data_IF_235362095745
#
_entry.id   IF_235362095745
#
_cell.length_a   1.000
_cell.length_b   1.000
_cell.length_c   1.000
_cell.angle_alpha   90.00
_cell.angle_beta   90.00
_cell.angle_gamma   90.00
#
_symmetry.space_group_name_H-M   'P 1'
#
loop_
_entity.id
_entity.type
_entity.pdbx_description
1 polymer ?
#
# COMPACT_ATOMS: atom_id res chain seq x y z
N UNK A 1 -3.18 -24.09 -7.14
CA UNK A 1 -2.27 -24.07 -6.57
C UNK A 1 -2.45 -22.00 -5.57
N UNK A 2 -2.50 -22.57 -4.23
CA UNK A 2 -2.61 -21.06 -3.30
C UNK A 2 -1.19 -20.31 -3.54
N UNK A 3 -1.64 -19.38 -3.48
CA UNK A 3 -0.22 -18.59 -3.85
C UNK A 3 0.21 -17.99 -5.16
N UNK A 4 -0.42 -18.51 -6.22
CA UNK A 4 0.57 -17.67 -7.51
C UNK A 4 0.65 -16.34 -7.84
N UNK A 5 1.09 -15.72 -8.07
CA UNK A 5 1.50 -14.15 -7.96
C UNK A 5 1.66 -13.57 -9.53
N UNK A 6 0.94 -14.19 -10.19
CA UNK A 6 0.79 -13.39 -11.69
C UNK A 6 0.80 -11.66 -11.50
N UNK A 7 1.90 -10.83 -12.05
CA UNK A 7 1.81 -9.20 -11.75
C UNK A 7 0.55 -8.89 -12.67
N UNK A 8 -0.05 -8.10 -11.78
CA UNK A 8 -1.82 -7.15 -12.46
C UNK A 8 -1.13 -6.86 -13.75
N UNK A 9 -0.20 -5.76 -13.47
CA UNK A 9 0.51 -4.92 -14.94
C UNK A 9 1.05 -5.68 -15.43
N UNK A 10 0.61 -5.70 -17.09
CA UNK A 10 1.37 -6.35 -18.21
C UNK A 10 2.65 -6.15 -18.11
N UNK A 11 3.48 -6.87 -17.86
CA UNK A 11 4.87 -7.15 -18.09
C UNK A 11 5.97 -5.59 -18.37
N UNK A 12 6.21 -5.51 -16.71
CA UNK A 12 8.24 -5.19 -16.18
C UNK A 12 8.73 -6.43 -15.80
N UNK A 13 9.60 -7.47 -16.43
CA UNK A 13 10.28 -8.16 -15.31
C UNK A 13 11.41 -7.40 -15.02
N UNK A 14 11.79 -6.59 -14.18
CA UNK A 14 13.20 -6.46 -13.11
C UNK A 14 12.56 -5.07 -12.11
N UNK A 15 11.80 -4.41 -12.25
CA UNK A 15 11.52 -2.70 -11.16
C UNK A 15 9.78 -2.92 -10.76
N UNK A 16 10.03 -2.29 -9.63
CA UNK A 16 8.89 -2.07 -9.01
C UNK A 16 8.08 -0.89 -10.11
N UNK A 17 6.57 -1.22 -11.28
CA UNK A 17 6.24 -0.45 -11.81
C UNK A 17 5.88 1.01 -10.59
N UNK A 18 6.78 1.74 -11.35
CA UNK A 18 6.57 3.29 -10.65
C UNK A 18 4.73 3.45 -11.15
N UNK A 19 4.24 4.02 -10.35
CA UNK A 19 2.66 4.26 -10.40
C UNK A 19 3.00 5.60 -10.24
N UNK A 20 2.21 6.63 -10.89
CA UNK A 20 2.20 8.12 -10.93
C UNK A 20 0.76 8.18 -9.41
N UNK A 21 1.35 8.68 -8.44
CA UNK A 21 0.13 8.88 -6.85
C UNK A 21 -1.23 9.98 -7.84
N UNK A 22 -0.47 10.51 -8.91
CA UNK A 22 -1.68 11.40 -9.39
C UNK A 22 -2.65 10.55 -10.43
N UNK A 23 -2.46 9.36 -10.85
CA UNK A 23 -3.40 8.62 -11.59
C UNK A 23 -4.03 7.66 -10.81
N UNK A 24 -5.17 7.64 -11.42
CA UNK A 24 -6.55 6.54 -11.75
C UNK A 24 -7.10 6.72 -10.31
N UNK A 25 -7.97 5.28 -9.56
CA UNK A 25 -8.72 5.23 -8.50
C UNK A 25 -8.02 5.51 -7.61
N UNK A 26 -6.42 4.71 -7.45
CA UNK A 26 -5.50 4.35 -6.51
C UNK A 26 -5.13 5.68 -5.80
N UNK A 27 -5.22 6.44 -6.77
CA UNK A 27 -4.23 7.81 -6.59
C UNK A 27 -5.30 8.67 -6.06
N UNK A 28 -6.47 8.92 -6.65
CA UNK A 28 -7.79 9.31 -6.10
C UNK A 28 -7.76 8.83 -4.44
N UNK A 29 -7.74 7.61 -4.15
CA UNK A 29 -8.04 6.88 -2.48
C UNK A 29 -6.53 7.39 -1.81
N UNK A 30 -5.88 7.57 -2.19
CA UNK A 30 -4.17 8.01 -1.82
C UNK A 30 -4.09 9.07 -1.31
N UNK A 31 -5.05 10.04 -2.59
CA UNK A 31 -4.85 11.63 -1.93
C UNK A 31 -5.90 11.90 -0.81
N UNK A 32 -7.30 11.84 -1.45
CA UNK A 32 -8.58 11.91 -0.63
C UNK A 32 -8.61 11.40 0.71
N UNK A 33 -7.75 9.77 0.84
CA UNK A 33 -8.09 9.03 2.07
C UNK A 33 -9.39 8.14 1.70
N UNK A 34 -10.32 8.70 1.17
CA UNK A 34 -11.49 8.07 1.25
C UNK A 34 -11.25 6.35 -0.03
N UNK A 35 -12.28 5.11 0.82
CA UNK A 35 -12.42 4.10 0.12
C UNK A 35 -13.55 4.51 -1.00
N UNK A 36 -12.70 3.18 -1.61
CA UNK A 36 -13.95 3.12 -3.47
C UNK A 36 -14.02 1.71 -3.41
N UNK A 37 -15.64 1.63 -3.78
CA UNK A 37 -16.04 0.57 -3.93
C UNK A 37 -16.73 0.53 -5.38
N UNK A 38 -15.96 0.00 -6.29
CA UNK A 38 -16.92 -0.52 -7.49
C UNK A 38 -17.26 -1.45 -8.12
N UNK A 39 -18.55 -1.67 -8.35
CA UNK A 39 -19.43 -2.72 -9.03
C UNK A 39 -19.65 -2.49 -10.62
N UNK A 40 -19.20 -2.03 -11.21
CA UNK A 40 -19.07 -2.01 -13.11
C UNK A 40 -19.41 -3.12 -14.15
N UNK A 41 -20.74 -3.64 -14.59
CA UNK A 41 -21.19 -4.56 -15.18
C UNK A 41 -20.26 -4.57 -16.90
N UNK A 42 -19.66 -3.37 -16.93
CA UNK A 42 -19.05 -3.55 -18.26
C UNK A 42 -17.85 -3.23 -17.94
N UNK A 43 -17.06 -3.72 -16.87
CA UNK A 43 -15.74 -3.32 -16.37
C UNK A 43 -15.06 -1.83 -15.94
N UNK A 44 -14.22 -1.56 -15.13
CA UNK A 44 -13.66 -0.59 -15.21
C UNK A 44 -12.74 -0.13 -16.42
N UNK A 45 -12.38 1.15 -17.38
CA UNK A 45 -11.55 1.30 -17.78
C UNK A 45 -10.22 0.79 -17.68
N UNK A 46 -9.43 0.58 -18.21
CA UNK A 46 -7.82 -0.01 -17.86
C UNK A 46 -7.18 1.11 -17.25
N UNK A 47 -7.49 2.65 -17.98
CA UNK A 47 -6.99 3.75 -17.57
C UNK A 47 -7.29 3.90 -16.29
N UNK A 48 -8.95 3.51 -15.10
CA UNK A 48 -9.38 4.10 -14.46
C UNK A 48 -8.70 3.73 -12.75
N UNK A 49 -7.87 2.55 -12.97
CA UNK A 49 -7.39 2.00 -12.04
C UNK A 49 -6.37 2.45 -11.40
N UNK A 50 -5.07 2.35 -12.50
CA UNK A 50 -3.78 2.67 -12.28
C UNK A 50 -3.07 4.18 -12.80
N UNK A 51 -3.79 4.77 -13.58
CA UNK A 51 -3.95 5.57 -14.58
C UNK A 51 -3.47 5.38 -16.31
N UNK A 52 -3.32 6.53 -17.09
CA UNK A 52 -3.20 6.07 -18.61
C UNK A 52 -1.57 5.26 -18.18
N UNK A 53 -1.27 4.96 -19.52
CA UNK A 53 -0.33 3.73 -19.99
C UNK A 53 -0.09 2.30 -18.73
N UNK A 54 -0.65 1.95 -18.20
CA UNK A 54 -0.44 0.15 -17.74
C UNK A 54 -1.90 -0.69 -17.77
N UNK A 55 -1.82 -1.18 -18.45
CA UNK A 55 -2.38 -2.94 -19.23
C UNK A 55 -2.86 -3.20 -17.81
N UNK A 56 -3.84 -3.31 -17.62
CA UNK A 56 -4.56 -4.42 -16.68
C UNK A 56 -5.62 -4.98 -17.17
N UNK A 57 -6.20 -6.15 -16.76
CA UNK A 57 -7.36 -6.79 -16.82
C UNK A 57 -8.57 -5.59 -16.60
N UNK A 58 -9.60 -5.94 -17.31
CA UNK A 58 -10.75 -5.44 -16.84
C UNK A 58 -11.62 -5.67 -15.80
N UNK A 59 -11.55 -4.95 -14.83
CA UNK A 59 -11.93 -5.32 -13.45
C UNK A 59 -13.27 -4.86 -13.40
N UNK A 60 -14.13 -6.02 -12.95
CA UNK A 60 -15.66 -5.47 -12.81
C UNK A 60 -15.95 -5.41 -11.46
N UNK A 61 -14.97 -5.86 -10.37
CA UNK A 61 -15.56 -5.33 -8.87
C UNK A 61 -14.11 -4.69 -8.69
N UNK A 62 -13.76 -3.89 -8.33
CA UNK A 62 -12.70 -2.89 -7.86
C UNK A 62 -13.08 -2.51 -6.20
N UNK A 63 -12.08 -3.06 -4.88
CA UNK A 63 -12.15 -2.03 -4.06
C UNK A 63 -10.99 -1.76 -3.45
N UNK A 64 -10.61 -0.29 -3.09
CA UNK A 64 -9.51 0.45 -2.90
C UNK A 64 -9.47 1.38 -1.36
N UNK A 65 -8.79 0.62 -0.70
CA UNK A 65 -8.91 1.36 0.42
C UNK A 65 -7.78 1.86 1.53
N UNK A 66 -7.72 3.52 2.06
CA UNK A 66 -6.89 3.82 1.93
C UNK A 66 -5.95 3.03 3.69
N UNK A 67 -4.44 2.76 3.44
CA UNK A 67 -3.63 2.63 4.80
C UNK A 67 -2.90 3.52 5.04
N UNK A 68 -3.36 4.16 6.18
CA UNK A 68 -3.28 5.24 7.25
C UNK A 68 -2.72 4.89 8.32
N UNK A 69 -1.29 5.73 7.87
CA UNK A 69 -0.41 5.98 9.18
C UNK A 69 -0.16 7.52 9.83
N UNK A 70 0.15 7.82 11.09
CA UNK A 70 0.25 8.89 11.56
C UNK A 70 -0.34 10.12 10.60
N UNK A 71 -1.55 9.29 10.97
CA UNK A 71 -3.19 10.44 10.19
C UNK A 71 -2.88 10.81 8.75
N UNK A 72 -2.27 10.31 7.87
CA UNK A 72 -1.73 10.26 6.17
C UNK A 72 -2.09 9.12 5.59
N UNK A 73 -2.35 8.69 4.88
CA UNK A 73 -2.40 7.88 3.95
C UNK A 73 -1.45 7.82 3.14
N UNK A 74 -0.50 6.85 3.33
CA UNK A 74 0.80 5.92 3.06
C UNK A 74 0.86 5.23 2.27
N UNK A 75 -0.39 4.47 1.62
CA UNK A 75 -0.38 3.12 0.75
C UNK A 75 -2.55 3.15 0.31
N UNK A 76 -2.32 1.89 -0.60
CA UNK A 76 -3.82 1.94 -0.83
C UNK A 76 -3.66 0.00 -1.24
N UNK A 77 -4.78 -0.59 -0.45
CA UNK A 77 -5.21 -1.87 -0.11
C UNK A 77 -6.07 -1.89 -1.55
N UNK A 78 -5.42 -2.40 -3.03
CA UNK A 78 -6.69 -2.55 -3.37
C UNK A 78 -6.81 -4.39 -3.77
N UNK A 79 -8.31 -4.57 -4.32
CA UNK A 79 -8.72 -5.78 -4.29
C UNK A 79 -9.20 -5.89 -5.77
N UNK A 80 -8.99 -6.72 -7.14
CA UNK A 80 -9.81 -6.32 -7.93
C UNK A 80 -9.92 -7.91 -8.46
N UNK A 81 -11.82 -7.89 -9.26
CA UNK A 81 -11.68 -9.55 -9.75
C UNK A 81 -12.28 -8.93 -11.20
N UNK A 82 -11.84 -9.92 -11.92
CA UNK A 82 -12.61 -9.53 -13.57
C UNK A 82 -14.07 -9.97 -13.51
N UNK A 83 -14.93 -10.80 -12.82
CA UNK A 83 -15.69 -10.89 -12.85
C UNK A 83 -16.89 -9.79 -11.69
N UNK A 84 -18.17 -10.09 -12.09
CA UNK A 84 -18.92 -9.44 -11.00
C UNK A 84 -18.75 -9.98 -9.33
N UNK A 85 -18.75 -9.45 -8.77
CA UNK A 85 -19.03 -9.63 -7.29
C UNK A 85 -19.74 -8.68 -6.29
N UNK A 86 -21.03 -9.34 -5.76
CA UNK A 86 -21.56 -8.40 -4.93
C UNK A 86 -21.08 -7.80 -3.37
N UNK A 87 -21.09 -6.32 -3.52
CA UNK A 87 -20.50 -5.32 -2.49
C UNK A 87 -20.88 -5.79 -0.97
N UNK A 88 -21.47 -6.10 -0.38
CA UNK A 88 -22.63 -6.33 0.71
C UNK A 88 -21.90 -5.31 1.34
N UNK A 89 -22.56 -4.90 2.85
CA UNK A 89 -22.07 -4.09 4.06
C UNK A 89 -21.06 -5.23 4.56
N UNK A 90 -21.50 -6.36 5.19
CA UNK A 90 -20.57 -7.02 5.61
C UNK A 90 -18.92 -7.22 5.18
N UNK A 91 -19.12 -7.25 4.07
CA UNK A 91 -17.91 -7.49 3.34
C UNK A 91 -16.74 -6.15 3.54
N UNK A 92 -17.43 -4.85 3.34
CA UNK A 92 -17.06 -3.49 3.48
C UNK A 92 -16.29 -3.70 4.57
N UNK A 93 -17.68 -4.13 5.83
CA UNK A 93 -16.95 -3.53 7.27
C UNK A 93 -15.57 -4.58 7.85
N UNK A 94 -16.01 -5.55 6.72
CA UNK A 94 -14.57 -6.77 7.01
C UNK A 94 -13.74 -5.73 6.37
N UNK A 95 -13.92 -5.30 5.20
CA UNK A 95 -12.44 -4.81 4.58
C UNK A 95 -11.92 -3.32 5.24
N UNK A 96 -12.80 -2.63 5.78
CA UNK A 96 -12.76 -1.31 6.79
C UNK A 96 -11.58 -2.05 8.11
N UNK A 97 -12.14 -2.88 9.06
CA UNK A 97 -11.34 -3.56 9.66
C UNK A 97 -10.16 -4.37 9.58
N UNK A 98 -10.36 -4.86 8.15
CA UNK A 98 -9.16 -5.46 7.97
C UNK A 98 -7.67 -4.62 7.56
N UNK A 99 -8.24 -3.39 6.69
CA UNK A 99 -7.54 -2.11 6.66
C UNK A 99 -6.90 -1.42 8.02
N UNK A 100 -7.99 -1.06 8.90
CA UNK A 100 -7.40 -0.37 9.75
C UNK A 100 -6.49 -1.44 10.88
N UNK A 101 -6.83 -2.85 10.51
CA UNK A 101 -5.92 -3.61 11.29
C UNK A 101 -4.52 -3.69 10.80
N UNK A 102 -4.26 -3.98 9.47
CA UNK A 102 -3.04 -3.63 8.65
C UNK A 102 -2.21 -2.33 8.98
N UNK A 103 -2.78 -1.49 9.29
CA UNK A 103 -2.45 0.19 9.62
C UNK A 103 -2.11 -0.07 10.80
N UNK A 104 -2.49 -0.05 11.82
CA UNK A 104 -1.65 0.06 12.83
C UNK A 104 -0.18 -0.96 12.97
N UNK A 105 -1.01 -2.69 12.16
CA UNK A 105 0.44 -2.95 12.08
C UNK A 105 1.59 -2.59 11.59
N UNK A 106 1.75 -1.77 10.32
CA UNK A 106 2.29 -1.20 10.25
C UNK A 106 3.25 -0.30 10.43
N UNK A 107 2.49 0.76 11.08
CA UNK A 107 2.74 1.86 12.32
C UNK A 107 3.57 1.11 12.96
N UNK A 108 3.12 -0.11 13.75
CA UNK A 108 4.05 -0.59 14.95
C UNK A 108 5.08 -1.30 14.36
N UNK A 109 4.81 -1.48 12.93
CA UNK A 109 6.06 -1.81 12.67
C UNK A 109 7.29 -1.00 12.13
N UNK A 110 6.68 0.26 11.46
CA UNK A 110 7.66 1.35 11.31
C UNK A 110 8.23 2.19 12.68
N UNK A 111 7.32 2.14 13.86
CA UNK A 111 8.23 2.69 14.76
C UNK A 111 8.86 1.36 15.47
N UNK A 112 8.91 0.38 15.57
CA UNK A 112 10.06 -0.47 15.97
C UNK A 112 11.29 -0.14 15.10
N UNK A 113 11.54 -0.37 13.63
CA UNK A 113 12.49 -0.25 13.05
C UNK A 113 13.11 0.87 13.11
N UNK A 114 12.35 2.21 13.25
CA UNK A 114 13.13 3.54 13.39
C UNK A 114 13.31 3.44 15.32
N UNK A 115 12.90 2.75 16.30
CA UNK A 115 13.36 2.61 17.40
C UNK A 115 15.03 2.29 17.25
N UNK A 116 15.27 0.91 16.38
CA UNK A 116 16.09 0.03 16.30
C UNK A 116 17.35 0.94 15.41
N UNK A 117 16.78 1.65 14.62
CA UNK A 117 18.36 2.27 13.66
C UNK A 117 18.47 3.49 14.66
N UNK A 118 18.10 3.84 15.46
CA UNK A 118 17.98 5.11 16.39
C UNK A 118 18.98 4.85 17.15
N UNK A 119 18.60 3.54 17.93
CA UNK A 119 19.39 2.80 19.16
C UNK A 119 21.24 2.41 18.88
N UNK A 120 20.72 2.38 17.15
CA UNK A 120 21.99 1.34 16.41
C UNK A 120 22.94 2.58 16.47
N UNK A 121 22.67 4.10 15.47
CA UNK A 121 22.94 5.35 15.62
C UNK A 121 23.55 5.82 17.11
N UNK A 122 22.98 5.81 18.30
CA UNK A 122 23.44 6.02 19.17
C UNK A 122 24.50 5.42 20.11
N UNK A 123 24.43 3.90 19.74
CA UNK A 123 25.77 3.31 20.13
C UNK A 123 26.83 3.04 19.29
N UNK A 124 26.60 3.64 18.14
CA UNK A 124 28.45 4.01 17.10
C UNK A 124 28.85 5.47 17.91
N UNK A 125 27.56 6.63 17.91
CA UNK A 125 28.86 7.66 18.28
C UNK A 125 29.01 7.92 20.09
N UNK A 126 28.59 6.75 21.07
CA UNK A 126 29.14 6.88 21.90
C UNK A 126 30.56 5.60 22.33
N UNK A 127 30.94 5.02 21.30
CA UNK A 127 32.26 4.24 20.72
C UNK A 127 33.03 5.33 20.01
N UNK A 128 32.91 6.37 19.09
CA UNK A 128 33.80 7.05 18.55
C UNK A 128 34.33 7.89 20.12
N UNK A 129 32.82 8.26 21.02
CA UNK A 129 33.07 9.35 21.69
C UNK A 129 33.96 8.95 23.34
N UNK A 130 34.32 7.74 23.28
CA UNK A 130 34.79 6.52 23.94
C UNK A 130 36.26 6.42 23.82
N UNK A 131 36.69 6.67 22.77
CA UNK A 131 37.87 6.31 22.19
C UNK A 131 39.09 7.65 21.67
N UNK A 132 38.30 8.62 22.45
CA UNK A 132 38.92 9.72 22.24
C UNK A 132 40.29 10.25 23.60
N UNK A 133 40.10 9.98 24.68
CA UNK A 133 40.25 9.72 26.39
C UNK A 133 42.03 9.14 26.53
N UNK A 134 42.29 8.07 25.85
CA UNK A 134 43.88 7.67 25.99
C UNK A 134 44.91 7.30 25.90
N UNK A 135 44.84 9.13 25.28
CA UNK A 135 46.62 9.17 24.93
C UNK A 135 46.88 10.97 25.28
N UNK A 136 47.31 10.91 26.98
CA UNK A 136 47.63 12.26 26.98
C UNK A 136 48.54 11.88 28.28
#
# INVERSE_FOLDING_TARGET
>A
MEGENTPVAGKSKSRASVFSVNGGAIGWVCRNGEAIFSNSPRGMPESSLFGRGVTTPQFQTVMALPIRMQKKTRGVLCLAKEAPLELTGEMRDFLFMASEHLSLFLENLYIKCRLRDLSFTLAETQNRAGGGTENA
#
